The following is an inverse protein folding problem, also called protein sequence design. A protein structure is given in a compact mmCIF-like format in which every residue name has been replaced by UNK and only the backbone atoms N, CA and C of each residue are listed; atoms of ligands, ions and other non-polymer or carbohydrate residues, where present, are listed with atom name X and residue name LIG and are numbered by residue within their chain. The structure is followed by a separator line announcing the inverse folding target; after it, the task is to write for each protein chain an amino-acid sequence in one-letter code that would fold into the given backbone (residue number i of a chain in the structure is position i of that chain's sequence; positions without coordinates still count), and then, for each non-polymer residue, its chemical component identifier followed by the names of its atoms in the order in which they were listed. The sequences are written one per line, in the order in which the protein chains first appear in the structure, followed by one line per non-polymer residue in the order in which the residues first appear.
data_IF_264877032366
#
_entry.id   IF_264877032366
#
_cell.length_a   1.000
_cell.length_b   1.000
_cell.length_c   1.000
_cell.angle_alpha   90.00
_cell.angle_beta   90.00
_cell.angle_gamma   90.00
#
_symmetry.space_group_name_H-M   'P 1'
#
loop_
_entity.id
_entity.type
_entity.pdbx_description
1 polymer ?
#
# COMPACT_ATOMS: atom_id res chain seq x y z
N UNK A 1 8.22 11.48 62.82
CA UNK A 1 7.18 10.71 62.50
C UNK A 1 6.88 11.36 61.02
N UNK A 2 6.66 11.15 59.73
CA UNK A 2 6.29 10.98 58.17
C UNK A 2 5.61 10.30 57.41
N UNK A 3 4.51 11.06 57.28
CA UNK A 3 3.34 10.57 56.44
C UNK A 3 2.84 11.56 55.15
N UNK A 4 2.09 10.96 53.95
CA UNK A 4 1.65 11.70 53.13
C UNK A 4 -0.20 12.05 53.33
N UNK A 5 -0.47 12.70 53.07
CA UNK A 5 -1.79 12.39 53.39
C UNK A 5 -2.54 13.16 52.05
N UNK A 6 -3.69 11.98 51.44
CA UNK A 6 -4.75 13.06 50.28
C UNK A 6 -5.60 13.35 51.22
N UNK A 7 -6.16 14.46 51.18
CA UNK A 7 -7.66 15.10 51.44
C UNK A 7 -7.90 15.56 50.74
N UNK A 8 -9.31 16.30 50.98
CA UNK A 8 -10.26 17.47 49.88
C UNK A 8 -10.25 19.04 50.34
N UNK A 9 -9.89 19.33 49.09
CA UNK A 9 -10.11 20.85 49.63
C UNK A 9 -11.72 20.93 49.62
N UNK A 10 -11.70 22.84 50.14
CA UNK A 10 -13.21 22.91 50.59
C UNK A 10 -13.93 23.39 49.03
N UNK A 11 -13.30 22.27 47.67
CA UNK A 11 -14.12 22.35 46.63
C UNK A 11 -13.98 21.19 46.05
N UNK A 12 -13.67 20.39 47.09
CA UNK A 12 -13.28 18.95 46.42
C UNK A 12 -12.33 18.31 45.52
N UNK A 13 -11.98 19.23 45.36
CA UNK A 13 -10.21 18.66 45.18
C UNK A 13 -9.56 18.20 46.12
N UNK A 14 -8.64 16.95 45.51
CA UNK A 14 -7.73 16.49 46.06
C UNK A 14 -6.34 17.36 46.53
N UNK A 15 -6.18 17.36 47.69
CA UNK A 15 -4.92 18.20 48.62
C UNK A 15 -4.14 17.06 49.08
N UNK A 16 -2.74 17.02 48.43
CA UNK A 16 -1.71 16.32 49.04
C UNK A 16 -1.09 16.72 50.28
N UNK A 17 -1.00 16.31 51.23
CA UNK A 17 -0.29 17.53 52.64
C UNK A 17 1.02 15.85 52.75
N UNK A 18 2.26 16.66 53.06
CA UNK A 18 3.51 15.88 53.29
C UNK A 18 3.36 16.54 55.10
N UNK A 19 2.89 15.77 56.06
CA UNK A 19 2.74 15.90 57.30
C UNK A 19 4.23 15.17 58.52
N UNK A 20 4.85 16.32 59.01
CA UNK A 20 6.16 15.85 59.67
C UNK A 20 5.66 16.52 61.42
N UNK A 21 5.86 15.38 61.89
CA UNK A 21 6.15 15.33 63.54
C UNK A 21 6.85 15.42 64.26
N UNK A 22 7.24 16.22 64.71
CA UNK A 22 9.00 16.31 66.04
C UNK A 22 8.78 16.79 67.00
N UNK A 23 9.02 15.86 68.14
CA UNK A 23 9.13 16.32 69.70
C UNK A 23 10.39 16.93 69.98
N UNK A 24 10.68 17.71 70.10
CA UNK A 24 11.44 18.75 70.58
C UNK A 24 12.16 18.50 72.06
N UNK A 25 12.97 18.26 72.83
CA UNK A 25 13.38 17.95 73.85
C UNK A 25 13.92 19.19 74.52
N UNK A 26 14.06 19.97 75.25
CA UNK A 26 15.39 21.00 76.01
C UNK A 26 14.66 20.78 77.54
N UNK A 27 16.08 20.95 78.05
CA UNK A 27 16.67 20.53 79.48
C UNK A 27 16.01 21.74 80.41
N UNK A 28 15.22 23.25 80.03
CA UNK A 28 14.63 24.32 80.54
C UNK A 28 13.18 24.22 80.33
N UNK A 29 12.51 23.36 79.38
CA UNK A 29 10.90 23.69 78.94
C UNK A 29 10.28 22.62 79.04
N UNK A 30 9.26 22.16 79.71
CA UNK A 30 8.52 21.29 79.31
C UNK A 30 8.77 20.87 77.04
N UNK A 31 8.94 19.32 76.71
CA UNK A 31 9.03 18.97 75.59
C UNK A 31 7.91 19.35 74.12
N UNK A 32 8.29 19.76 73.35
CA UNK A 32 7.28 20.84 72.33
C UNK A 32 7.20 19.66 71.31
N UNK A 33 5.57 19.80 70.84
CA UNK A 33 5.53 18.78 69.82
C UNK A 33 5.61 19.73 68.49
N UNK A 34 6.30 19.74 67.25
CA UNK A 34 6.37 20.79 66.34
C UNK A 34 5.52 19.82 65.10
N UNK A 35 4.80 20.38 64.78
CA UNK A 35 3.91 19.69 63.20
C UNK A 35 4.15 20.65 62.25
N UNK A 36 4.91 20.07 61.29
CA UNK A 36 4.58 20.65 60.10
C UNK A 36 4.33 19.94 58.82
N UNK A 37 3.33 20.83 58.00
CA UNK A 37 2.32 20.49 57.02
C UNK A 37 2.86 21.27 56.02
N UNK A 38 3.20 20.08 54.91
CA UNK A 38 3.20 21.24 53.37
C UNK A 38 2.58 20.81 52.60
N UNK A 39 1.75 21.51 51.36
CA UNK A 39 1.44 21.45 50.46
C UNK A 39 1.98 21.04 49.25
N UNK A 40 2.00 19.61 48.54
CA UNK A 40 2.90 18.90 47.74
C UNK A 40 1.59 18.83 46.91
N UNK A 41 0.71 19.13 46.27
CA UNK A 41 -0.74 18.59 45.95
C UNK A 41 0.38 19.01 43.87
N UNK A 42 0.59 19.99 43.60
CA UNK A 42 1.33 20.33 42.14
C UNK A 42 2.41 19.68 41.63
N UNK A 43 3.23 18.57 42.92
CA UNK A 43 3.99 18.11 42.98
C UNK A 43 3.98 16.23 42.87
N UNK A 44 2.75 16.16 43.56
CA UNK A 44 2.37 14.70 43.66
C UNK A 44 1.48 14.68 41.97
N UNK A 45 0.78 15.67 41.64
CA UNK A 45 -0.06 15.67 40.37
C UNK A 45 0.87 15.52 39.16
N UNK A 46 2.30 15.92 39.00
CA UNK A 46 3.23 16.13 37.91
C UNK A 46 4.20 14.69 37.96
N UNK A 47 3.84 14.62 39.31
CA UNK A 47 4.59 13.08 39.39
C UNK A 47 3.93 12.26 38.86
N UNK A 48 2.31 12.31 38.75
CA UNK A 48 1.63 11.28 38.42
C UNK A 48 1.62 11.42 36.86
N UNK A 49 1.52 12.42 36.74
CA UNK A 49 1.34 12.79 34.68
C UNK A 49 2.99 12.15 34.20
N UNK A 50 3.91 12.49 34.95
CA UNK A 50 5.18 12.04 34.54
C UNK A 50 5.81 10.55 34.78
N UNK A 51 4.88 10.01 35.77
CA UNK A 51 4.72 8.30 35.67
C UNK A 51 3.84 7.88 34.36
N UNK A 52 2.82 8.28 34.35
CA UNK A 52 1.71 7.76 33.29
C UNK A 52 2.43 8.23 31.80
N UNK A 53 3.25 9.53 31.41
CA UNK A 53 3.49 9.27 30.47
C UNK A 53 4.91 8.73 30.20
N UNK A 54 5.99 8.25 31.46
CA UNK A 54 7.20 7.28 30.93
C UNK A 54 6.52 6.18 31.01
N UNK A 55 5.07 5.38 31.35
CA UNK A 55 4.79 3.87 31.05
C UNK A 55 4.63 3.86 29.93
N UNK A 56 3.75 4.98 29.72
CA UNK A 56 2.80 4.69 27.67
C UNK A 56 4.76 4.74 26.66
N UNK A 57 5.41 5.78 26.98
CA UNK A 57 7.18 5.93 26.16
C UNK A 57 7.84 4.81 26.57
N UNK A 58 7.70 4.18 27.36
CA UNK A 58 8.47 2.56 28.15
C UNK A 58 7.38 1.27 27.20
N UNK A 59 6.15 1.40 27.39
CA UNK A 59 5.49 0.70 26.27
C UNK A 59 5.65 0.71 24.96
N UNK A 60 5.48 2.45 24.27
CA UNK A 60 5.76 2.59 22.69
C UNK A 60 7.11 1.83 22.51
N UNK A 61 8.56 1.92 23.16
CA UNK A 61 9.11 1.47 22.93
C UNK A 61 9.28 0.15 22.87
N UNK A 62 8.98 -0.70 23.55
CA UNK A 62 9.07 -2.01 23.82
C UNK A 62 7.92 -2.92 22.79
N UNK A 63 7.08 -2.41 22.23
CA UNK A 63 5.95 -2.53 20.71
C UNK A 63 7.14 -2.38 20.06
N UNK A 64 7.80 -1.24 19.41
CA UNK A 64 8.87 -0.78 18.58
C UNK A 64 9.95 -1.77 18.97
N UNK A 65 10.75 -2.13 19.35
CA UNK A 65 11.42 -3.52 19.69
C UNK A 65 10.92 -4.84 18.80
N UNK A 66 9.96 -4.98 19.52
CA UNK A 66 9.44 -6.23 19.41
C UNK A 66 8.45 -5.98 17.84
N UNK A 67 8.51 -4.84 17.24
CA UNK A 67 7.82 -4.81 16.13
C UNK A 67 8.98 -5.00 14.73
N UNK A 68 10.46 -4.49 15.16
CA UNK A 68 11.15 -4.85 14.54
C UNK A 68 12.33 -5.95 14.53
N UNK A 69 11.86 -6.86 15.72
CA UNK A 69 12.21 -7.97 16.04
C UNK A 69 11.56 -9.31 15.06
N UNK A 70 10.20 -8.99 14.74
CA UNK A 70 9.18 -9.59 14.23
C UNK A 70 9.53 -9.69 12.85
N UNK A 71 9.58 -8.15 12.20
CA UNK A 71 9.86 -8.10 11.03
C UNK A 71 11.46 -9.03 10.17
N UNK A 72 12.39 -8.84 11.09
CA UNK A 72 13.35 -9.37 10.65
C UNK A 72 13.06 -10.62 10.75
N UNK A 73 12.32 -11.38 11.17
CA UNK A 73 12.12 -13.21 11.45
C UNK A 73 11.32 -13.11 9.89
N UNK A 74 10.27 -12.24 10.11
CA UNK A 74 9.36 -12.23 8.34
C UNK A 74 9.83 -11.93 7.31
N UNK A 75 10.93 -11.19 7.44
CA UNK A 75 11.54 -10.90 6.14
C UNK A 75 12.75 -12.16 5.87
N UNK A 76 13.46 -12.49 6.83
CA UNK A 76 14.53 -13.95 6.48
C UNK A 76 13.85 -15.22 6.10
N UNK A 77 12.47 -15.49 6.59
CA UNK A 77 11.94 -16.41 6.12
C UNK A 77 12.31 -17.07 4.52
N UNK A 78 11.40 -15.60 4.15
CA UNK A 78 11.20 -16.05 2.22
C UNK A 78 12.75 -15.88 2.04
N UNK A 79 13.26 -14.81 2.24
CA UNK A 79 15.02 -14.63 2.05
C UNK A 79 15.42 -15.71 1.97
N UNK A 80 15.49 -16.75 2.64
CA UNK A 80 16.42 -17.72 2.86
C UNK A 80 15.96 -19.44 1.84
N UNK A 81 14.61 -19.08 1.97
CA UNK A 81 14.17 -20.18 0.70
C UNK A 81 14.57 -19.36 -0.26
N UNK A 82 14.26 -18.02 -0.79
CA UNK A 82 14.99 -17.66 -2.12
C UNK A 82 16.15 -17.98 -2.72
N UNK A 83 16.77 -17.69 -1.30
CA UNK A 83 18.49 -17.90 -1.48
C UNK A 83 18.58 -19.50 -1.71
N UNK A 84 18.13 -20.26 -0.65
CA UNK A 84 18.09 -22.30 -0.79
C UNK A 84 17.83 -22.50 -2.23
N UNK A 85 16.57 -21.99 -2.21
CA UNK A 85 16.53 -22.74 -3.96
C UNK A 85 16.97 -22.53 -5.42
N UNK A 86 17.15 -20.86 -4.96
CA UNK A 86 17.95 -20.33 -6.27
C UNK A 86 19.03 -21.48 -6.51
N UNK A 87 20.25 -21.77 -5.50
CA UNK A 87 21.31 -22.35 -5.70
C UNK A 87 21.46 -23.67 -5.73
N UNK A 88 20.05 -24.46 -5.69
CA UNK A 88 19.69 -25.88 -6.35
C UNK A 88 19.15 -25.33 -7.43
N UNK A 89 18.45 -24.60 -7.77
CA UNK A 89 18.11 -24.75 -9.31
C UNK A 89 19.23 -24.58 -10.50
N UNK A 90 20.45 -23.49 -9.67
CA UNK A 90 21.81 -23.68 -10.86
C UNK A 90 22.37 -25.01 -10.36
N UNK A 91 22.59 -25.68 -9.60
CA UNK A 91 22.80 -27.00 -9.56
C UNK A 91 22.25 -28.24 -10.49
N UNK A 92 20.52 -28.29 -10.22
CA UNK A 92 20.08 -29.52 -11.10
C UNK A 92 20.16 -29.79 -12.33
N UNK A 93 20.38 -30.38 -12.82
CA UNK A 93 19.78 -31.10 -14.08
C UNK A 93 18.49 -31.39 -15.05
N UNK A 94 17.79 -31.34 -13.58
CA UNK A 94 16.53 -31.85 -13.66
C UNK A 94 15.90 -30.83 -14.25
N UNK A 95 14.96 -30.70 -15.39
CA UNK A 95 14.04 -29.09 -15.54
C UNK A 95 12.66 -29.22 -14.95
N UNK A 96 11.72 -30.58 -14.82
CA UNK A 96 11.01 -30.69 -13.40
C UNK A 96 10.72 -30.01 -12.59
N UNK A 97 12.23 -30.37 -11.86
CA UNK A 97 12.19 -30.11 -10.16
C UNK A 97 12.47 -28.82 -10.63
N UNK A 98 13.56 -28.52 -11.88
CA UNK A 98 14.18 -26.88 -11.73
C UNK A 98 12.33 -25.45 -11.32
N UNK A 99 11.80 -26.32 -12.68
CA UNK A 99 10.25 -25.48 -12.56
C UNK A 99 9.60 -25.35 -11.12
N UNK A 100 9.52 -26.49 -10.61
CA UNK A 100 9.10 -26.64 -9.01
C UNK A 100 9.96 -25.44 -8.05
N UNK A 101 10.82 -25.75 -7.97
CA UNK A 101 11.61 -25.21 -7.08
C UNK A 101 11.63 -22.83 -7.78
N UNK A 102 11.74 -23.06 -9.01
CA UNK A 102 11.27 -21.51 -9.25
C UNK A 102 10.05 -21.17 -8.98
N UNK A 103 8.86 -21.95 -8.92
CA UNK A 103 7.45 -21.52 -8.51
C UNK A 103 7.53 -21.22 -6.83
N UNK A 104 8.90 -22.17 -6.09
CA UNK A 104 8.83 -21.77 -4.90
C UNK A 104 10.25 -20.59 -4.46
N UNK A 105 10.21 -19.95 -5.17
CA UNK A 105 11.25 -19.18 -5.58
C UNK A 105 10.44 -17.59 -5.67
N UNK A 106 9.55 -17.71 -6.43
CA UNK A 106 8.56 -16.69 -7.24
C UNK A 106 7.51 -16.41 -5.86
N UNK A 107 7.22 -17.70 -5.49
CA UNK A 107 5.93 -17.02 -4.38
C UNK A 107 7.08 -16.52 -3.27
N UNK A 108 7.41 -17.08 -2.64
CA UNK A 108 8.65 -16.41 -1.60
C UNK A 108 8.81 -14.96 -1.94
N UNK A 109 9.58 -14.63 -3.00
CA UNK A 109 9.82 -13.30 -3.72
C UNK A 109 8.24 -12.40 -3.74
N UNK A 110 7.55 -12.74 -4.10
CA UNK A 110 5.86 -12.03 -4.02
C UNK A 110 5.50 -11.98 -2.45
N UNK A 111 5.90 -12.81 -1.94
CA UNK A 111 5.11 -12.72 -0.38
C UNK A 111 6.43 -11.41 0.10
N UNK A 112 7.46 -11.84 -0.14
CA UNK A 112 8.92 -10.57 0.51
C UNK A 112 8.48 -8.90 -0.33
N UNK A 113 7.72 -8.82 -1.32
CA UNK A 113 7.76 -7.73 -1.82
C UNK A 113 6.18 -7.01 -1.22
N UNK A 114 5.28 -8.25 -0.63
CA UNK A 114 3.91 -7.68 0.03
C UNK A 114 4.62 -7.26 1.13
N UNK A 115 5.02 -8.05 1.99
CA UNK A 115 5.77 -7.65 3.07
C UNK A 115 6.25 -5.80 3.72
N UNK A 116 7.45 -6.13 2.29
CA UNK A 116 7.57 -4.86 2.34
C UNK A 116 6.80 -3.43 2.25
N UNK A 117 5.88 -3.43 1.34
CA UNK A 117 5.02 -2.97 0.87
C UNK A 117 3.75 -2.47 2.36
N UNK A 118 3.38 -3.30 2.76
CA UNK A 118 2.73 -3.16 3.98
C UNK A 118 3.72 -2.78 5.39
N UNK A 119 4.75 -3.03 5.14
CA UNK A 119 5.52 -1.75 6.29
C UNK A 119 5.83 -0.62 6.00
N UNK A 120 5.90 -0.30 4.52
CA UNK A 120 6.05 0.87 4.07
C UNK A 120 4.85 1.85 4.14
N UNK A 121 3.86 0.77 4.02
CA UNK A 121 2.38 1.96 4.10
C UNK A 121 1.87 2.10 5.21
N UNK A 122 2.62 1.32 6.69
CA UNK A 122 1.99 1.48 8.04
C UNK A 122 3.23 2.78 8.30
N UNK A 123 4.41 2.98 8.03
CA UNK A 123 5.12 3.07 8.55
C UNK A 123 4.86 4.88 7.61
N UNK A 124 4.57 4.83 6.91
CA UNK A 124 3.77 6.65 6.28
C UNK A 124 2.78 6.71 6.82
N UNK A 125 1.66 6.00 7.18
CA UNK A 125 0.34 6.21 7.80
C UNK A 125 0.90 6.54 9.09
N UNK A 126 2.02 6.01 10.13
CA UNK A 126 2.00 6.33 11.17
C UNK A 126 3.17 7.28 11.42
N UNK A 127 3.89 8.10 10.16
CA UNK A 127 4.40 9.02 10.02
C UNK A 127 3.35 10.45 9.72
N UNK A 128 2.30 10.18 9.63
CA UNK A 128 1.14 11.00 9.27
C UNK A 128 1.84 11.59 7.57
N UNK A 129 2.76 11.01 6.82
CA UNK A 129 2.90 11.76 5.77
C UNK A 129 1.62 11.33 4.72
N UNK A 130 1.29 10.28 4.83
CA UNK A 130 0.03 10.17 3.65
C UNK A 130 -1.24 10.71 3.84
N UNK A 131 -1.39 11.26 2.72
CA UNK A 131 -2.36 12.34 2.16
C UNK A 131 -3.52 11.33 2.04
N UNK A 132 -4.79 11.49 2.41
CA UNK A 132 -5.68 10.75 2.34
C UNK A 132 -6.47 11.95 0.94
N UNK A 133 -6.71 11.25 -0.12
CA UNK A 133 -7.25 11.57 -1.17
C UNK A 133 -9.18 11.72 -1.18
N UNK A 134 -9.66 12.88 -0.38
CA UNK A 134 -11.02 12.87 0.19
C UNK A 134 -11.86 13.21 -1.16
N UNK A 135 -12.40 12.41 -1.71
CA UNK A 135 -13.53 12.76 -3.12
C UNK A 135 -14.78 12.07 -3.13
N UNK A 136 -15.76 12.78 -3.85
CA UNK A 136 -16.93 12.16 -3.85
C UNK A 136 -16.68 10.55 -4.46
N UNK A 137 -17.26 9.32 -3.45
CA UNK A 137 -16.41 7.73 -4.04
C UNK A 137 -18.50 7.26 -3.86
N UNK A 138 -18.68 6.76 -5.44
CA UNK A 138 -20.06 5.88 -5.73
C UNK A 138 -19.14 5.09 -5.01
N UNK A 139 -20.16 4.09 -4.17
CA UNK A 139 -19.94 2.92 -3.53
C UNK A 139 -20.12 1.50 -4.81
N UNK A 140 -21.31 1.32 -5.58
CA UNK A 140 -21.59 0.13 -6.17
C UNK A 140 -20.64 -0.04 -7.62
N UNK A 141 -20.11 0.94 -8.06
CA UNK A 141 -18.74 0.87 -8.79
C UNK A 141 -17.42 0.29 -7.94
N UNK A 142 -17.14 0.97 -7.24
CA UNK A 142 -15.90 0.52 -6.42
C UNK A 142 -16.35 -0.92 -6.15
N UNK A 143 -17.27 -0.70 -5.06
CA UNK A 143 -17.38 -2.99 -4.52
C UNK A 143 -17.51 -3.36 -6.09
N UNK A 144 -18.21 -3.15 -7.11
CA UNK A 144 -18.23 -4.18 -8.62
C UNK A 144 -16.59 -4.16 -8.89
N UNK A 145 -15.96 -3.22 -9.10
CA UNK A 145 -14.13 -3.31 -9.42
C UNK A 145 -13.33 -4.19 -8.67
N UNK A 146 -13.56 -4.23 -7.03
CA UNK A 146 -13.47 -5.12 -5.91
C UNK A 146 -13.94 -6.23 -6.63
N UNK A 147 -15.18 -6.55 -7.10
CA UNK A 147 -15.32 -7.82 -7.36
C UNK A 147 -14.67 -8.36 -8.54
N UNK A 148 -14.94 -7.71 -9.43
CA UNK A 148 -13.94 -7.98 -11.06
C UNK A 148 -12.38 -8.14 -10.56
N UNK A 149 -11.92 -7.40 -9.48
CA UNK A 149 -10.37 -7.60 -9.44
C UNK A 149 -9.87 -9.50 -8.44
N UNK A 150 -10.84 -10.01 -7.99
CA UNK A 150 -10.65 -10.23 -6.60
C UNK A 150 -11.77 -11.93 -7.35
N UNK A 151 -12.92 -11.94 -7.97
CA UNK A 151 -13.17 -13.35 -8.66
C UNK A 151 -12.93 -14.42 -9.46
N UNK A 152 -11.50 -13.52 -10.50
CA UNK A 152 -10.43 -14.75 -10.94
C UNK A 152 -9.39 -15.65 -9.85
N UNK A 153 -9.57 -15.03 -8.68
CA UNK A 153 -8.34 -15.60 -7.93
C UNK A 153 -9.19 -16.13 -6.51
N UNK A 154 -10.66 -16.24 -6.56
CA UNK A 154 -11.50 -17.09 -5.75
C UNK A 154 -11.01 -18.32 -6.18
N UNK A 155 -10.79 -19.17 -4.73
CA UNK A 155 -10.65 -20.92 -4.98
C UNK A 155 -11.69 -21.48 -5.47
N UNK A 156 -11.59 -22.42 -6.75
CA UNK A 156 -12.81 -23.69 -7.05
C UNK A 156 -13.69 -23.37 -6.37
N UNK A 157 -13.81 -23.96 -5.45
CA UNK A 157 -14.80 -24.53 -4.58
C UNK A 157 -14.96 -23.34 -3.22
N UNK A 158 -15.08 -22.24 -3.46
CA UNK A 158 -15.94 -21.28 -2.83
C UNK A 158 -16.26 -20.08 -3.69
N UNK A 159 -17.61 -19.72 -3.19
CA UNK A 159 -18.19 -18.26 -4.40
C UNK A 159 -17.82 -16.90 -3.26
N UNK A 160 -17.71 -16.14 -4.09
CA UNK A 160 -17.36 -14.49 -4.08
C UNK A 160 -18.38 -13.74 -4.37
N UNK A 161 -19.39 -13.56 -3.22
CA UNK A 161 -20.60 -13.05 -3.74
C UNK A 161 -20.67 -11.21 -3.36
N UNK A 162 -20.64 -10.19 -4.23
CA UNK A 162 -21.48 -9.02 -3.68
C UNK A 162 -22.49 -8.64 -3.37
N UNK A 163 -22.73 -8.13 -2.43
CA UNK A 163 -24.06 -8.07 -1.69
C UNK A 163 -24.25 -6.42 -2.30
N UNK A 164 -24.87 -5.91 -3.13
CA UNK A 164 -25.39 -4.51 -3.56
C UNK A 164 -26.51 -3.82 -2.74
N UNK A 165 -26.20 -3.09 -1.80
CA UNK A 165 -27.04 -2.14 -1.61
C UNK A 165 -28.29 -1.29 -2.64
N UNK A 166 -29.35 -1.62 -2.48
CA UNK A 166 -30.72 -0.72 -3.68
C UNK A 166 -30.17 0.49 -3.54
N UNK A 167 -29.72 1.42 -2.92
CA UNK A 167 -29.22 2.97 -2.82
C UNK A 167 -27.62 3.10 -3.69
N UNK A 168 -27.98 4.17 -4.73
CA UNK A 168 -26.44 4.70 -5.19
C UNK A 168 -26.37 5.47 -3.83
N UNK A 169 -25.16 5.09 -3.52
CA UNK A 169 -24.88 5.45 -2.10
C UNK A 169 -23.71 6.21 -2.54
N UNK A 170 -22.98 7.37 -2.11
CA UNK A 170 -22.31 8.11 -2.23
C UNK A 170 -21.36 9.10 -1.04
N UNK A 171 -20.50 9.01 -1.11
CA UNK A 171 -19.56 9.05 -0.08
C UNK A 171 -18.13 10.02 -0.01
N UNK A 172 -17.91 11.24 0.91
CA UNK A 172 -16.99 11.86 0.51
C UNK A 172 -15.61 10.28 1.44
N UNK A 173 -14.66 10.20 0.50
CA UNK A 173 -13.27 9.23 1.08
C UNK A 173 -12.55 9.28 0.25
N UNK A 174 -11.57 8.21 0.89
CA UNK A 174 -10.24 7.59 -0.24
C UNK A 174 -10.94 6.57 -0.99
N UNK A 175 -11.14 6.67 -1.99
CA UNK A 175 -11.49 5.32 -2.81
C UNK A 175 -10.50 4.64 -2.62
N UNK A 176 -8.96 4.56 -2.95
CA UNK A 176 -8.03 4.02 -2.95
C UNK A 176 -8.12 3.06 -1.74
N UNK A 177 -7.78 3.66 -0.56
CA UNK A 177 -8.19 3.62 0.50
C UNK A 177 -9.17 2.26 0.93
N UNK A 178 -10.52 2.37 0.65
CA UNK A 178 -11.63 2.03 0.70
C UNK A 178 -11.36 0.37 0.05
N UNK A 179 -10.97 0.66 -1.15
CA UNK A 179 -10.29 -0.97 -2.31
C UNK A 179 -9.24 -1.48 -1.52
N UNK A 180 -8.36 -0.87 -0.37
CA UNK A 180 -7.84 -1.40 -0.43
C UNK A 180 -8.31 -2.45 1.20
N UNK A 181 -8.95 -1.83 1.78
CA UNK A 181 -9.45 -2.09 3.37
C UNK A 181 -10.20 -3.32 2.94
N UNK A 182 -10.94 -3.65 1.53
CA UNK A 182 -11.98 -4.34 1.25
C UNK A 182 -11.48 -5.43 0.91
N UNK A 183 -10.23 -5.00 -0.42
CA UNK A 183 -9.60 -6.18 -0.73
C UNK A 183 -8.57 -7.52 0.41
N UNK A 184 -7.59 -6.29 1.27
CA UNK A 184 -7.49 -6.99 2.45
C UNK A 184 -8.31 -8.41 3.20
N UNK A 185 -9.89 -7.27 3.90
CA UNK A 185 -10.54 -8.11 4.01
C UNK A 185 -10.78 -9.66 3.35
N UNK A 186 -11.26 -9.46 2.09
CA UNK A 186 -11.30 -10.19 1.05
C UNK A 186 -10.25 -11.48 0.81
N UNK A 187 -8.96 -11.03 1.06
CA UNK A 187 -7.67 -11.67 0.66
C UNK A 187 -7.93 -12.35 1.96
N UNK A 188 -8.22 -12.08 2.92
CA UNK A 188 -8.02 -12.56 4.09
C UNK A 188 -8.76 -13.72 4.52
N UNK A 189 -10.33 -13.61 3.88
CA UNK A 189 -11.38 -14.51 3.80
C UNK A 189 -11.15 -15.64 2.87
N UNK A 190 -10.67 -15.46 1.65
CA UNK A 190 -9.57 -16.81 0.63
C UNK A 190 -8.91 -17.69 1.36
N UNK A 191 -8.17 -16.69 2.50
CA UNK A 191 -6.95 -18.17 3.46
C UNK A 191 -7.49 -18.76 3.83
N UNK A 192 -8.60 -18.78 4.88
CA UNK A 192 -9.44 -19.56 5.84
C UNK A 192 -10.96 -19.83 5.52
N UNK A 193 -10.53 -19.57 4.13
CA UNK A 193 -12.46 -20.69 3.42
C UNK A 193 -11.80 -21.34 2.42
N UNK A 194 -11.67 -22.62 2.42
CA UNK A 194 -11.47 -23.60 1.57
C UNK A 194 -12.43 -24.38 0.42
N UNK A 195 -14.05 -24.31 1.65
CA UNK A 195 -15.13 -24.23 0.65
C UNK A 195 -16.28 -23.51 1.47
N UNK A 196 -16.95 -23.39 0.44
CA UNK A 196 -18.34 -22.71 0.90
C UNK A 196 -18.57 -20.93 0.06
N UNK A 197 -18.83 -19.63 1.12
CA UNK A 197 -18.76 -18.76 0.39
C UNK A 197 -18.33 -17.64 1.03
N UNK A 198 -17.99 -16.24 0.24
CA UNK A 198 -17.62 -15.22 0.85
C UNK A 198 -18.50 -14.03 0.57
N UNK A 199 -19.16 -13.72 1.41
CA UNK A 199 -20.02 -12.39 1.17
C UNK A 199 -19.63 -11.31 1.41
N UNK A 200 -20.01 -9.75 0.42
CA UNK A 200 -18.84 -8.13 0.85
C UNK A 200 -20.50 -7.56 0.62
N UNK A 201 -20.68 -6.66 1.40
CA UNK A 201 -21.21 -5.55 0.98
C UNK A 201 -21.45 -4.25 1.58
N UNK A 202 -22.58 -3.32 1.63
CA UNK A 202 -22.44 -1.95 2.26
C UNK A 202 -23.97 -1.79 2.52
N UNK A 203 -24.51 -1.08 3.42
CA UNK A 203 -25.85 -0.54 3.82
C UNK A 203 -25.68 0.58 4.75
N UNK A 204 -26.52 1.62 4.30
CA UNK A 204 -26.37 3.19 5.69
C UNK A 204 -27.32 2.24 6.55
N UNK A 205 -26.89 3.12 7.60
CA UNK A 205 -27.44 2.94 8.83
C UNK A 205 -27.28 4.46 9.80
N UNK A 206 -28.28 5.55 9.47
CA UNK A 206 -28.55 6.69 10.02
C UNK A 206 -27.31 7.46 9.48
N UNK A 207 -26.29 7.91 9.78
CA UNK A 207 -25.10 8.59 9.57
C UNK A 207 -23.97 8.29 9.05
N UNK A 208 -23.79 6.87 9.49
CA UNK A 208 -23.05 5.95 9.03
C UNK A 208 -22.94 4.82 7.57
N UNK A 209 -22.44 4.36 6.69
CA UNK A 209 -21.60 3.35 5.86
C UNK A 209 -21.51 2.31 6.90
N UNK A 210 -22.25 1.09 6.80
CA UNK A 210 -21.70 -0.48 7.55
C UNK A 210 -21.27 -1.05 6.19
N UNK A 211 -19.83 -1.03 6.23
CA UNK A 211 -19.52 -2.30 5.24
C UNK A 211 -19.10 -3.91 5.99
N UNK A 212 -19.33 -4.65 5.60
CA UNK A 212 -19.17 -5.96 5.92
C UNK A 212 -18.71 -7.02 5.00
N UNK A 213 -17.66 -7.96 5.53
CA UNK A 213 -17.11 -8.75 4.59
C UNK A 213 -17.54 -10.27 5.90
N UNK A 214 -18.01 -11.05 4.87
CA UNK A 214 -18.21 -12.25 5.33
C UNK A 214 -17.54 -13.98 5.11
N UNK A 215 -17.25 -14.34 5.86
CA UNK A 215 -16.94 -16.04 5.48
C UNK A 215 -17.53 -17.07 6.00
N UNK A 216 -17.26 -17.91 5.38
CA UNK A 216 -17.46 -19.13 6.02
C UNK A 216 -16.77 -20.46 6.05
N UNK A 217 -15.40 -19.54 6.62
CA UNK A 217 -14.37 -20.33 6.74
C UNK A 217 -14.27 -21.01 7.96
N UNK A 218 -12.94 -21.14 8.54
CA UNK A 218 -12.40 -21.89 9.73
C UNK A 218 -12.87 -20.96 11.01
N UNK A 219 -13.00 -19.62 11.13
CA UNK A 219 -13.24 -18.89 12.14
C UNK A 219 -12.13 -18.67 12.95
N UNK A 220 -12.87 -17.71 14.20
CA UNK A 220 -11.21 -16.99 15.03
C UNK A 220 -11.88 -17.70 16.30
N UNK A 221 -10.83 -18.40 17.07
CA UNK A 221 -10.71 -18.45 18.16
C UNK A 221 -10.98 -17.51 19.30
N UNK A 222 -11.97 -17.76 20.20
CA UNK A 222 -12.36 -16.24 21.23
C UNK A 222 -11.08 -15.53 21.79
N UNK A 223 -10.19 -16.06 22.36
CA UNK A 223 -9.04 -16.03 23.12
C UNK A 223 -8.25 -14.52 22.30
N UNK A 224 -8.45 -15.05 20.28
CA UNK A 224 -7.67 -14.24 20.12
C UNK A 224 -8.52 -13.28 18.94
N UNK A 225 -9.58 -13.06 19.32
CA UNK A 225 -10.57 -12.05 18.50
C UNK A 225 -10.02 -10.59 19.09
N UNK A 226 -10.01 -10.02 20.51
CA UNK A 226 -9.40 -9.26 20.59
C UNK A 226 -7.98 -8.26 20.62
N UNK A 227 -7.55 -9.70 19.75
CA UNK A 227 -6.03 -8.89 19.36
C UNK A 227 -6.05 -9.20 17.79
N UNK A 228 -6.86 -9.84 17.06
CA UNK A 228 -6.45 -9.75 15.40
C UNK A 228 -5.77 -8.23 14.85
N UNK A 229 -6.33 -7.35 15.38
CA UNK A 229 -6.34 -6.08 15.06
C UNK A 229 -4.83 -5.45 15.12
N UNK A 230 -3.98 -6.28 16.11
CA UNK A 230 -2.64 -6.05 16.70
C UNK A 230 -1.57 -6.59 15.79
N UNK A 231 -0.54 -5.58 15.33
CA UNK A 231 0.54 -6.00 14.31
C UNK A 231 1.11 -7.12 14.93
N UNK A 232 1.59 -8.24 13.98
CA UNK A 232 2.11 -9.53 13.74
C UNK A 232 1.18 -10.41 14.29
N UNK A 233 0.12 -10.29 14.79
CA UNK A 233 -0.91 -11.54 15.48
C UNK A 233 -1.63 -12.17 13.95
N UNK A 234 -1.21 -13.55 14.29
CA UNK A 234 -1.50 -14.48 13.11
C UNK A 234 -2.85 -15.07 14.00
N UNK A 235 -4.01 -15.23 13.66
CA UNK A 235 -5.03 -16.36 14.08
C UNK A 235 -4.53 -17.57 14.02
N UNK A 236 -4.17 -18.41 13.39
CA UNK A 236 -3.26 -19.28 13.09
C UNK A 236 -1.62 -19.67 13.21
N UNK A 237 -0.77 -19.88 13.95
CA UNK A 237 0.88 -20.12 13.77
C UNK A 237 1.31 -20.31 12.36
N UNK A 238 0.42 -21.35 11.67
CA UNK A 238 0.99 -22.33 10.99
C UNK A 238 -0.18 -21.14 9.32
N UNK A 239 -0.82 -20.21 9.73
CA UNK A 239 -1.40 -19.57 8.61
C UNK A 239 -0.45 -18.45 7.74
N UNK A 240 -0.35 -18.73 6.38
CA UNK A 240 0.45 -17.54 5.31
C UNK A 240 -0.10 -16.45 6.07
N UNK A 241 1.22 -15.14 5.54
CA UNK A 241 0.59 -13.94 6.15
C UNK A 241 1.39 -13.32 7.03
N UNK A 242 1.51 -12.03 6.72
CA UNK A 242 2.52 -11.50 7.87
C UNK A 242 1.97 -10.50 9.01
N UNK A 243 0.66 -10.98 9.12
CA UNK A 243 -0.07 -9.95 10.15
C UNK A 243 -0.19 -8.75 10.32
N UNK A 244 0.14 -8.08 9.31
CA UNK A 244 0.07 -6.43 9.37
C UNK A 244 -1.50 -6.23 8.47
N UNK A 245 -1.92 -6.87 7.82
CA UNK A 245 -2.94 -6.51 6.81
C UNK A 245 -4.13 -5.96 7.79
N UNK A 246 -4.72 -6.42 8.81
CA UNK A 246 -5.66 -5.83 9.94
C UNK A 246 -5.02 -4.83 10.34
N UNK A 247 -4.14 -4.74 10.99
CA UNK A 247 -3.56 -3.46 12.04
C UNK A 247 -3.83 -2.42 10.79
N UNK A 248 -3.20 -2.30 9.18
CA UNK A 248 -3.07 -1.57 8.43
C UNK A 248 -4.94 -1.15 7.93
N UNK A 249 -5.88 -2.04 7.99
CA UNK A 249 -7.15 -1.98 7.56
C UNK A 249 -7.32 -0.99 8.75
N UNK A 250 -7.07 -1.14 10.65
CA UNK A 250 -7.59 -0.74 11.26
C UNK A 250 -7.02 0.76 11.04
N UNK A 251 -5.97 0.81 11.07
CA UNK A 251 -5.30 2.31 10.87
C UNK A 251 -5.77 3.43 9.62
N UNK A 252 -6.57 2.63 8.91
CA UNK A 252 -6.83 3.39 7.34
C UNK A 252 -8.24 4.15 8.15
N UNK A 253 -9.08 3.01 8.41
CA UNK A 253 -10.54 3.03 8.77
C UNK A 253 -10.44 4.27 10.26
N UNK A 254 -9.62 4.12 11.02
CA UNK A 254 -9.28 5.02 11.88
C UNK A 254 -9.36 6.51 11.55
N UNK A 255 -8.24 6.67 10.53
CA UNK A 255 -7.79 8.08 9.63
C UNK A 255 -8.94 8.41 9.51
N UNK A 256 -9.81 7.50 8.50
CA UNK A 256 -10.98 8.15 7.57
C UNK A 256 -12.48 8.42 8.54
N UNK A 257 -12.12 8.41 9.90
CA UNK A 257 -13.38 8.91 10.80
C UNK A 257 -14.45 7.69 11.36
N UNK A 258 -13.95 6.01 10.99
CA UNK A 258 -14.86 5.03 11.20
C UNK A 258 -14.05 4.39 12.14
N UNK A 259 -14.62 2.97 12.30
CA UNK A 259 -14.01 2.00 13.35
C UNK A 259 -14.15 0.77 13.02
N UNK A 260 -13.55 -0.48 13.12
CA UNK A 260 -13.38 -1.69 12.72
C UNK A 260 -13.93 -2.74 13.47
N UNK A 261 -14.84 -3.84 13.32
CA UNK A 261 -15.24 -4.66 14.77
C UNK A 261 -14.56 -6.02 13.59
N UNK A 262 -14.63 -6.94 14.53
CA UNK A 262 -14.84 -8.31 14.22
C UNK A 262 -15.66 -9.37 14.98
N UNK A 263 -16.29 -10.31 14.15
CA UNK A 263 -17.43 -11.38 14.87
C UNK A 263 -17.03 -12.70 14.27
N UNK A 264 -16.96 -13.66 14.81
CA UNK A 264 -16.27 -14.96 14.69
C UNK A 264 -17.04 -16.01 15.69
N UNK A 265 -17.32 -17.19 14.78
CA UNK A 265 -17.35 -18.29 15.86
C UNK A 265 -16.59 -19.61 15.03
N UNK A 266 -16.20 -19.94 16.13
CA UNK A 266 -14.76 -21.43 15.47
C UNK A 266 -15.67 -22.48 14.32
N UNK A 267 -15.05 -22.91 13.43
CA UNK A 267 -16.10 -23.50 12.39
C UNK A 267 -17.07 -23.15 11.85
N UNK A 268 -17.36 -21.91 12.20
CA UNK A 268 -18.83 -21.38 11.47
C UNK A 268 -18.39 -20.09 10.70
N UNK A 269 -17.05 -19.43 10.54
CA UNK A 269 -16.40 -18.34 10.10
C UNK A 269 -16.46 -17.03 10.47
N UNK A 270 -16.01 -15.85 10.08
CA UNK A 270 -15.86 -14.68 10.14
C UNK A 270 -16.67 -13.96 9.57
N UNK A 271 -17.24 -12.66 10.27
CA UNK A 271 -17.48 -11.08 9.58
C UNK A 271 -16.71 -10.27 10.07
N UNK A 272 -15.84 -9.30 9.42
CA UNK A 272 -15.57 -8.29 9.59
C UNK A 272 -16.52 -6.97 9.19
N UNK A 273 -16.23 -6.00 10.09
CA UNK A 273 -17.20 -4.85 9.96
C UNK A 273 -16.93 -3.69 10.16
N UNK A 274 -16.81 -2.38 9.24
CA UNK A 274 -16.18 -1.51 9.15
C UNK A 274 -17.14 -0.05 9.18
N UNK A 275 -17.25 0.63 9.75
CA UNK A 275 -18.32 1.90 9.61
C UNK A 275 -17.39 3.05 8.66
N UNK A 276 -17.95 4.21 7.72
CA UNK A 276 -17.72 5.32 7.55
C UNK A 276 -18.66 6.29 7.92
N UNK A 277 -18.54 7.58 7.84
CA UNK A 277 -19.04 8.44 8.28
C UNK A 277 -20.09 9.14 6.79
N UNK A 278 -20.99 8.88 6.65
CA UNK A 278 -21.88 9.17 5.50
C UNK A 278 -21.83 10.84 5.42
N UNK A 279 -20.45 11.51 5.03
CA UNK A 279 -21.72 12.68 4.42
C UNK A 279 -21.33 12.53 2.76
N UNK A 280 -22.48 12.98 2.78
CA UNK A 280 -23.13 12.98 1.64
C UNK A 280 -22.83 14.20 0.93
N UNK A 281 -22.23 14.25 0.04
CA UNK A 281 -22.13 14.92 -0.86
C UNK A 281 -22.98 15.78 -1.32
N UNK A 282 -23.74 17.18 -1.04
CA UNK A 282 -24.69 17.86 -1.46
C UNK A 282 -24.47 17.79 -3.16
N UNK A 283 -25.88 17.67 -3.37
CA UNK A 283 -26.04 17.57 -4.96
C UNK A 283 -25.90 19.13 -5.98
N UNK A 284 -24.89 19.81 -5.40
CA UNK A 284 -24.85 21.48 -5.71
C UNK A 284 -23.45 21.62 -6.28
N UNK A 285 -22.85 20.76 -6.56
CA UNK A 285 -21.68 21.24 -7.35
C UNK A 285 -21.35 20.70 -8.59
N UNK A 286 -21.67 20.71 -9.61
CA UNK A 286 -21.36 20.34 -11.34
C UNK A 286 -21.46 19.24 -11.75
N UNK A 287 -22.09 19.06 -12.71
CA UNK A 287 -22.21 18.14 -13.61
C UNK A 287 -20.82 18.53 -14.84
N UNK A 288 -19.71 18.17 -14.71
CA UNK A 288 -19.17 17.92 -15.56
C UNK A 288 -19.66 17.22 -16.62
N UNK A 289 -19.95 17.80 -17.66
CA UNK A 289 -20.61 17.03 -19.03
C UNK A 289 -19.57 15.73 -19.53
N UNK A 290 -19.60 14.50 -19.06
CA UNK A 290 -18.89 13.24 -20.22
C UNK A 290 -19.51 13.77 -21.49
N UNK A 291 -18.11 13.79 -21.92
CA UNK A 291 -17.92 13.75 -23.46
C UNK A 291 -17.98 12.75 -23.93
N UNK A 292 -19.53 12.24 -24.11
CA UNK A 292 -19.28 10.95 -25.23
C UNK A 292 -19.00 11.20 -26.29
N UNK A 293 -18.02 10.75 -27.15
CA UNK A 293 -17.72 10.32 -28.21
C UNK A 293 -18.85 9.73 -29.05
N UNK A 294 -19.67 10.71 -30.01
CA UNK A 294 -20.12 10.60 -30.47
C UNK A 294 -19.38 9.93 -31.70
N UNK A 295 -19.44 8.34 -32.06
CA UNK A 295 -19.37 8.29 -33.42
C UNK A 295 -20.45 8.73 -34.82
N UNK A 296 -19.59 9.97 -35.34
CA UNK A 296 -20.08 10.08 -36.24
C UNK A 296 -19.41 10.05 -37.84
N UNK A 297 -19.38 9.13 -38.49
CA UNK A 297 -19.61 8.97 -39.44
C UNK A 297 -19.82 9.71 -40.85
N UNK A 298 -19.34 10.06 -41.71
CA UNK A 298 -19.56 10.00 -42.78
C UNK A 298 -18.60 10.67 -44.11
N UNK A 299 -17.95 10.27 -44.59
CA UNK A 299 -18.20 10.63 -46.12
C UNK A 299 -17.48 12.03 -47.30
N UNK A 300 -16.72 11.37 -47.64
CA UNK A 300 -16.02 12.07 -49.41
C UNK A 300 -15.56 13.51 -49.13
N UNK A 301 -14.49 13.70 -49.63
CA UNK A 301 -14.43 14.03 -50.73
C UNK A 301 -12.38 14.10 -51.23
N UNK A 302 -12.07 13.19 -52.40
CA UNK A 302 -11.17 13.16 -53.32
C UNK A 302 -11.18 14.59 -53.84
N UNK A 303 -9.84 14.57 -53.32
CA UNK A 303 -9.15 15.57 -55.00
C UNK A 303 -7.59 14.75 -54.76
N UNK A 304 -7.17 14.27 -56.08
CA UNK A 304 -5.96 13.90 -56.74
C UNK A 304 -4.84 14.89 -56.65
N UNK A 305 -3.88 14.79 -56.33
CA UNK A 305 -2.71 15.28 -56.94
C UNK A 305 -1.57 14.60 -56.98
N UNK A 306 -0.88 14.36 -58.31
CA UNK A 306 -0.20 13.16 -58.84
C UNK A 306 1.34 13.25 -58.18
N UNK A 307 2.26 12.66 -58.49
CA UNK A 307 3.25 12.64 -58.93
C UNK A 307 4.50 12.67 -58.12
N UNK A 308 5.26 12.07 -57.63
CA UNK A 308 6.34 11.20 -57.70
C UNK A 308 7.15 9.93 -57.10
N UNK A 309 7.18 9.22 -58.00
CA UNK A 309 8.47 8.20 -57.45
C UNK A 309 9.38 8.02 -57.40
N UNK A 310 9.52 7.76 -55.90
CA UNK A 310 11.13 7.84 -56.08
C UNK A 310 11.19 6.46 -55.10
N UNK A 311 11.70 5.33 -55.92
CA UNK A 311 12.14 4.49 -55.82
C UNK A 311 12.65 3.50 -54.51
N UNK A 312 11.96 2.69 -53.69
CA UNK A 312 11.94 2.28 -52.71
C UNK A 312 13.26 0.91 -52.69
N UNK A 313 14.50 1.29 -52.55
CA UNK A 313 15.37 -0.06 -52.21
C UNK A 313 14.89 -0.76 -51.25
N UNK A 314 14.81 -2.03 -51.24
CA UNK A 314 14.31 -3.05 -50.01
C UNK A 314 14.90 -2.60 -49.07
N UNK A 315 14.53 -1.79 -47.49
CA UNK A 315 14.84 -1.86 -46.49
C UNK A 315 15.32 -3.43 -45.95
N UNK A 316 16.69 -3.78 -45.55
CA UNK A 316 17.18 -4.87 -45.11
C UNK A 316 15.88 -4.98 -43.59
N UNK A 317 15.52 -5.61 -42.56
CA UNK A 317 14.80 -5.77 -41.63
C UNK A 317 16.25 -5.30 -40.08
N UNK A 318 16.08 -3.98 -40.21
CA UNK A 318 16.49 -3.45 -39.26
C UNK A 318 16.51 -4.01 -38.17
N UNK A 319 16.75 -4.70 -36.82
CA UNK A 319 16.78 -4.79 -35.84
C UNK A 319 16.07 -3.23 -34.88
N UNK A 320 15.26 -3.36 -34.07
CA UNK A 320 14.74 -2.01 -33.63
C UNK A 320 15.50 -1.65 -32.25
N UNK A 321 15.83 -0.40 -32.23
CA UNK A 321 16.86 -0.02 -31.38
C UNK A 321 15.44 0.26 -30.40
N UNK A 322 16.04 -0.35 -29.06
CA UNK A 322 15.27 0.26 -27.23
C UNK A 322 16.39 1.26 -26.56
N UNK A 323 15.98 2.61 -26.55
CA UNK A 323 16.96 2.77 -25.63
C UNK A 323 16.34 2.84 -24.24
N UNK A 324 17.39 1.90 -22.91
CA UNK A 324 16.72 1.81 -21.75
C UNK A 324 17.95 2.71 -20.78
N UNK A 325 17.02 3.82 -19.75
CA UNK A 325 17.63 5.01 -19.39
C UNK A 325 17.10 3.85 -17.75
N UNK A 326 18.24 3.75 -17.22
CA UNK A 326 18.18 2.91 -15.80
C UNK A 326 19.90 2.59 -15.56
N UNK A 327 19.43 3.31 -13.87
CA UNK A 327 21.06 3.33 -13.00
C UNK A 327 21.40 2.22 -12.31
N UNK A 328 20.48 1.51 -12.08
CA UNK A 328 20.54 0.40 -11.38
C UNK A 328 21.18 -1.36 -12.21
N UNK A 329 22.07 -1.80 -12.32
CA UNK A 329 22.56 -2.67 -13.08
C UNK A 329 21.81 -4.25 -13.02
N UNK A 330 21.33 -4.48 -12.01
CA UNK A 330 20.25 -5.62 -11.97
C UNK A 330 19.35 -5.34 -12.91
N UNK A 331 18.91 -4.22 -12.50
CA UNK A 331 17.43 -4.31 -13.96
C UNK A 331 17.62 -3.95 -15.20
N UNK A 332 18.94 -3.31 -15.23
CA UNK A 332 19.24 -3.76 -16.46
C UNK A 332 19.77 -4.56 -17.33
N UNK A 333 20.22 -5.76 -16.45
CA UNK A 333 20.15 -7.34 -17.28
C UNK A 333 19.16 -7.81 -17.37
N UNK A 334 18.28 -7.58 -16.36
CA UNK A 334 17.07 -8.30 -16.55
C UNK A 334 16.29 -8.20 -17.56
N UNK A 335 15.87 -6.39 -18.04
CA UNK A 335 15.56 -6.13 -19.15
C UNK A 335 16.29 -6.83 -20.61
N UNK A 336 17.84 -6.53 -20.45
CA UNK A 336 18.66 -7.25 -21.38
C UNK A 336 18.49 -8.52 -21.50
N UNK A 337 18.39 -9.42 -20.32
CA UNK A 337 17.92 -11.16 -20.80
C UNK A 337 16.70 -10.91 -21.41
N UNK A 338 15.37 -10.71 -21.21
CA UNK A 338 14.17 -10.30 -21.78
C UNK A 338 14.36 -9.81 -23.12
N UNK A 339 14.72 -8.81 -23.77
CA UNK A 339 14.81 -8.20 -24.68
C UNK A 339 15.65 -8.14 -26.01
N UNK A 340 16.96 -8.62 -25.56
CA UNK A 340 18.10 -8.26 -25.92
C UNK A 340 18.21 -10.03 -27.04
N UNK A 341 17.40 -10.32 -26.94
CA UNK A 341 17.46 -11.83 -28.52
C UNK A 341 16.54 -11.04 -29.65
N UNK A 342 15.74 -10.16 -29.58
CA UNK A 342 14.51 -9.49 -30.04
C UNK A 342 15.16 -8.30 -30.52
N UNK A 343 15.71 -7.34 -29.94
CA UNK A 343 15.82 -5.79 -29.94
C UNK A 343 17.29 -5.41 -29.58
N UNK A 344 17.94 -4.28 -30.42
CA UNK A 344 19.32 -3.60 -30.12
C UNK A 344 18.42 -3.09 -28.99
N UNK A 345 19.68 -3.03 -27.96
CA UNK A 345 19.23 -2.19 -26.85
C UNK A 345 20.54 -1.12 -26.73
N UNK A 346 20.39 -0.25 -26.18
CA UNK A 346 21.34 0.38 -25.66
C UNK A 346 20.89 1.06 -24.23
N UNK A 347 21.90 1.38 -23.20
CA UNK A 347 21.85 2.00 -21.84
C UNK A 347 22.20 3.02 -21.44
N UNK A 348 21.31 4.38 -21.14
CA UNK A 348 21.88 4.76 -20.18
C UNK A 348 21.67 4.66 -18.48
N UNK A 349 22.59 5.65 -17.78
CA UNK A 349 22.76 5.74 -16.36
C UNK A 349 22.08 6.47 -15.69
N UNK A 350 21.60 7.78 -16.67
CA UNK A 350 20.86 8.65 -15.67
C UNK A 350 20.09 9.37 -16.68
N UNK A 351 19.47 10.28 -16.15
CA UNK A 351 18.50 11.63 -17.40
C UNK A 351 19.34 11.69 -18.49
N UNK A 352 20.55 12.22 -18.40
CA UNK A 352 21.29 13.30 -18.93
C UNK A 352 21.59 12.57 -20.03
N UNK A 353 21.89 11.46 -19.45
CA UNK A 353 22.78 10.58 -20.48
C UNK A 353 21.45 9.85 -21.69
N UNK A 354 20.47 9.90 -20.87
CA UNK A 354 19.57 9.07 -22.03
C UNK A 354 18.90 10.41 -23.13
N UNK A 355 19.26 11.53 -22.36
CA UNK A 355 18.82 13.17 -23.66
C UNK A 355 19.98 12.91 -24.52
N UNK A 356 20.99 12.69 -23.95
CA UNK A 356 22.24 13.19 -25.15
C UNK A 356 22.39 11.64 -26.04
N UNK A 357 21.86 10.42 -25.78
CA UNK A 357 21.87 9.25 -26.58
C UNK A 357 20.57 9.04 -27.67
N UNK A 358 19.48 9.99 -26.94
CA UNK A 358 18.46 9.76 -27.63
C UNK A 358 18.52 10.72 -28.90
N UNK A 359 19.19 11.82 -28.88
CA UNK A 359 20.25 12.84 -30.07
C UNK A 359 20.73 12.06 -31.17
N UNK A 360 21.70 11.26 -30.32
CA UNK A 360 22.79 10.54 -31.48
C UNK A 360 22.18 9.03 -32.12
N UNK A 361 21.25 8.66 -31.17
CA UNK A 361 20.96 7.21 -31.86
C UNK A 361 19.38 6.93 -32.34
N UNK A 362 18.72 8.13 -31.98
CA UNK A 362 17.05 7.97 -32.95
C UNK A 362 16.36 6.73 -32.53
N UNK A 363 16.09 6.17 -31.44
CA UNK A 363 15.60 4.97 -31.22
C UNK A 363 14.65 4.82 -31.46
N UNK A 364 13.56 3.77 -32.08
CA UNK A 364 12.69 3.18 -32.10
C UNK A 364 11.80 3.47 -30.81
N UNK A 365 12.28 3.26 -29.46
CA UNK A 365 11.44 3.44 -28.02
C UNK A 365 12.27 4.08 -27.31
N UNK A 366 12.13 4.85 -26.13
CA UNK A 366 12.57 4.76 -24.69
C UNK A 366 12.02 4.08 -23.58
N UNK A 367 12.37 2.71 -22.65
CA UNK A 367 12.24 2.82 -21.71
C UNK A 367 13.04 3.81 -20.49
N UNK A 368 12.18 4.75 -19.62
CA UNK A 368 12.60 5.33 -19.16
C UNK A 368 12.53 5.00 -17.33
N UNK A 369 13.36 4.54 -16.13
CA UNK A 369 12.93 5.18 -15.39
C UNK A 369 12.88 6.52 -14.67
N UNK A 370 12.01 6.41 -13.74
CA UNK A 370 11.50 7.77 -13.34
C UNK A 370 12.50 8.20 -12.32
N UNK A 371 13.07 7.64 -11.92
CA UNK A 371 13.72 7.85 -10.45
C UNK A 371 15.80 7.06 -10.68
N UNK A 372 15.97 8.41 -11.64
CA UNK A 372 17.60 8.34 -11.43
C UNK A 372 18.31 9.24 -11.13
N UNK A 373 19.88 9.41 -10.47
CA UNK A 373 20.58 10.23 -10.37
C UNK A 373 20.95 11.03 -11.44
N UNK A 374 21.07 12.56 -10.78
CA UNK A 374 21.64 13.67 -11.91
C UNK A 374 20.26 14.46 -12.57
N UNK A 375 19.59 13.74 -13.36
CA UNK A 375 18.46 14.06 -14.06
C UNK A 375 17.28 12.87 -13.92
N UNK A 376 16.27 13.24 -13.18
CA UNK A 376 15.32 12.35 -13.31
C UNK A 376 14.44 12.01 -14.56
N UNK A 377 13.96 11.17 -14.39
CA UNK A 377 13.14 10.37 -15.59
C UNK A 377 11.97 11.48 -16.25
N UNK A 378 11.28 12.28 -15.17
CA UNK A 378 10.39 12.80 -15.46
C UNK A 378 10.86 14.43 -16.39
N UNK A 379 12.56 14.42 -15.65
CA UNK A 379 12.35 15.72 -16.60
C UNK A 379 13.59 15.69 -17.61
N UNK A 380 13.86 14.26 -17.54
CA UNK A 380 14.51 14.04 -19.24
C UNK A 380 12.99 13.61 -19.80
N UNK A 381 12.12 13.34 -19.53
CA UNK A 381 10.94 13.16 -20.50
C UNK A 381 10.77 14.84 -20.90
N UNK A 382 10.46 15.55 -20.14
CA UNK A 382 10.49 16.54 -20.82
C UNK A 382 11.37 17.49 -21.85
N UNK A 383 12.35 17.26 -21.71
CA UNK A 383 13.59 17.26 -22.56
C UNK A 383 13.40 16.75 -23.72
N UNK A 384 13.39 15.37 -23.95
CA UNK A 384 13.12 14.65 -24.73
C UNK A 384 11.78 15.00 -25.50
N UNK A 385 10.44 15.31 -25.26
CA UNK A 385 9.27 16.01 -25.77
C UNK A 385 9.51 17.10 -26.67
N UNK A 386 10.54 18.44 -26.19
CA UNK A 386 10.79 19.42 -26.63
C UNK A 386 11.00 18.99 -27.94
N UNK A 387 12.07 17.52 -27.62
CA UNK A 387 12.81 17.56 -29.51
C UNK A 387 12.38 16.61 -30.72
N UNK A 388 11.18 16.05 -29.60
CA UNK A 388 10.28 15.01 -30.16
C UNK A 388 9.49 14.93 -30.04
N UNK A 389 8.16 14.86 -30.31
CA UNK A 389 6.77 14.97 -29.99
C UNK A 389 5.97 13.53 -29.77
N UNK A 390 6.38 12.87 -30.91
CA UNK A 390 6.19 11.34 -31.32
C UNK A 390 7.24 9.95 -30.76
N UNK A 391 8.41 9.99 -30.42
CA UNK A 391 8.82 8.62 -30.25
C UNK A 391 8.10 8.35 -28.76
N UNK A 392 8.21 7.00 -28.71
CA UNK A 392 7.45 6.11 -27.86
C UNK A 392 8.47 6.23 -26.47
N UNK A 393 7.68 6.64 -25.50
CA UNK A 393 8.55 6.64 -23.69
C UNK A 393 7.55 5.97 -22.87
N UNK A 394 8.23 4.74 -22.57
CA UNK A 394 7.11 4.00 -21.27
C UNK A 394 8.10 4.56 -20.37
N UNK A 395 7.35 4.47 -19.23
CA UNK A 395 7.87 5.03 -17.88
C UNK A 395 8.06 3.90 -17.17
N UNK A 396 9.38 3.81 -16.59
CA UNK A 396 9.58 2.43 -15.50
C UNK A 396 9.39 3.31 -13.93
N UNK A 397 8.40 2.73 -13.21
CA UNK A 397 8.35 3.64 -11.55
C UNK A 397 8.17 2.31 -10.43
N UNK A 398 8.78 2.22 -9.12
CA UNK A 398 8.39 1.55 -8.54
C UNK A 398 7.50 1.96 -7.52
N UNK A 399 6.63 2.52 -7.95
CA UNK A 399 5.00 2.55 -7.25
C UNK A 399 4.24 2.94 -8.29
N UNK A 400 2.95 1.69 -7.83
CA UNK A 400 1.77 1.94 -8.52
C UNK A 400 0.59 2.92 -8.46
N UNK A 401 0.92 4.35 -7.89
CA UNK A 401 0.59 5.13 -7.19
C UNK A 401 -0.05 6.11 -8.12
N UNK A 402 -1.88 6.36 -8.25
CA UNK A 402 -1.96 7.39 -9.29
C UNK A 402 -1.59 8.65 -9.51
N UNK A 403 -0.50 8.96 -8.29
CA UNK A 403 -0.01 10.25 -8.57
C UNK A 403 1.58 10.01 -9.44
N UNK A 404 2.04 9.07 -9.25
CA UNK A 404 3.28 8.53 -9.99
C UNK A 404 2.91 8.38 -11.47
N UNK A 405 1.66 7.92 -11.67
CA UNK A 405 1.15 7.41 -13.31
C UNK A 405 0.80 8.78 -13.67
N UNK A 406 0.29 9.34 -13.18
CA UNK A 406 -0.47 11.03 -14.01
C UNK A 406 0.56 11.56 -14.03
N UNK A 407 2.02 12.07 -13.12
CA UNK A 407 2.86 12.86 -13.08
C UNK A 407 3.53 12.07 -14.44
N UNK A 408 3.73 10.74 -14.87
CA UNK A 408 4.23 10.66 -16.04
C UNK A 408 3.95 10.59 -17.41
N UNK A 409 2.11 10.61 -16.93
CA UNK A 409 1.49 11.28 -18.48
C UNK A 409 1.25 12.49 -18.52
N UNK A 410 1.74 13.10 -17.94
CA UNK A 410 1.23 14.23 -17.61
C UNK A 410 2.57 15.58 -18.48
N UNK A 411 3.72 14.99 -17.98
CA UNK A 411 5.26 14.98 -18.67
C UNK A 411 5.67 14.43 -20.35
N UNK A 412 4.40 13.36 -20.45
CA UNK A 412 4.53 13.13 -22.19
C UNK A 412 4.71 11.69 -21.84
N UNK A 413 4.72 11.26 -21.25
CA UNK A 413 4.76 9.31 -21.28
C UNK A 413 3.99 9.00 -22.07
N UNK A 414 3.75 7.69 -22.64
CA UNK A 414 2.95 7.17 -23.18
C UNK A 414 2.35 6.39 -22.74
N UNK A 415 3.26 5.36 -21.93
CA UNK A 415 2.33 4.60 -21.12
C UNK A 415 3.53 4.35 -20.14
N UNK A 416 2.75 3.26 -19.41
CA UNK A 416 3.87 2.87 -17.63
C UNK A 416 3.95 1.72 -17.66
N UNK A 417 5.50 1.15 -16.54
CA UNK A 417 5.14 -0.28 -16.54
C UNK A 417 5.67 0.00 -15.10
N UNK A 418 5.01 -1.10 -14.07
CA UNK A 418 5.55 -1.33 -12.40
C UNK A 418 6.27 -2.16 -11.89
N UNK A 419 7.35 -1.34 -11.36
CA UNK A 419 8.05 -2.63 -11.02
C UNK A 419 8.24 -3.23 -9.58
N UNK A 420 8.15 -4.63 -9.88
CA UNK A 420 8.88 -5.23 -10.58
C UNK A 420 7.46 -5.36 -11.39
N UNK A 421 8.05 -6.42 -13.12
CA UNK A 421 7.39 -6.50 -14.34
C UNK A 421 7.81 -8.09 -14.65
N UNK A 422 6.85 -8.81 -15.27
CA UNK A 422 6.89 -9.79 -15.67
C UNK A 422 7.37 -9.61 -16.91
N UNK A 423 8.38 -10.66 -17.56
CA UNK A 423 8.91 -10.83 -19.22
C UNK A 423 7.45 -10.78 -20.18
N UNK A 424 6.23 -11.12 -19.53
CA UNK A 424 4.98 -10.72 -20.65
C UNK A 424 4.37 -9.30 -20.60
N UNK A 425 4.39 -8.39 -19.55
CA UNK A 425 4.50 -7.46 -19.29
C UNK A 425 5.09 -6.74 -20.04
N UNK A 426 6.22 -6.91 -19.92
CA UNK A 426 7.39 -5.92 -20.63
C UNK A 426 6.80 -6.19 -22.11
N UNK A 427 6.84 -7.01 -22.75
CA UNK A 427 6.91 -7.53 -24.00
C UNK A 427 5.59 -6.89 -24.60
N UNK A 428 4.45 -7.58 -23.95
CA UNK A 428 3.40 -6.86 -24.54
C UNK A 428 3.21 -5.39 -24.83
N UNK A 429 4.17 -4.83 -23.62
CA UNK A 429 3.76 -2.76 -23.66
C UNK A 429 5.01 -2.99 -24.38
N UNK A 430 5.69 -3.41 -25.02
CA UNK A 430 6.86 -2.88 -26.09
C UNK A 430 6.00 -3.31 -27.28
N UNK A 431 5.26 -4.01 -27.60
CA UNK A 431 5.08 -4.78 -28.75
C UNK A 431 3.91 -3.65 -29.35
N UNK A 432 2.77 -3.43 -28.44
CA UNK A 432 1.88 -1.98 -28.47
C UNK A 432 2.65 -1.20 -28.82
N UNK A 433 3.88 -0.31 -28.70
CA UNK A 433 4.22 0.86 -29.05
C UNK A 433 5.50 0.90 -30.29
N UNK A 434 6.02 -0.05 -30.16
CA UNK A 434 6.87 -0.45 -31.69
C UNK A 434 5.93 -0.59 -32.95
N UNK A 435 5.19 -0.08 -33.60
CA UNK A 435 4.88 0.38 -34.76
C UNK A 435 5.42 -0.90 -35.71
N UNK A 436 5.14 -1.95 -35.75
CA UNK A 436 5.22 -2.43 -37.31
C UNK A 436 5.07 -1.78 -38.42
N UNK A 437 6.46 -1.18 -39.08
CA UNK A 437 5.98 -0.80 -40.34
C UNK A 437 6.10 -1.51 -41.52
#
# INVERSE_FOLDING_TARGET
MHWITEERDGNGQSLFLDKRKMKIESNDFSPILLNIEWDITDMELMKRELMVAKEKAETSDQLKSAFLANMSHEIRTPLNAIIGFSRIIAESENTEERKEYYNIVEANNERLLQLINEILDLSKIEAGIVEFSIAPVRLYPLCKEIHDAHVFRCPSDVELIFEPSDEDIRIDSDKNRIFQVISNLIGNAFKFTTHGSISYGYHQEGENIIFHVTDTGTGIAPEKIGKVFERFVKANNFAQGTGLGLAICKTIIERLGGTISVTSELEKGTTFTFNLPAKIANEEEKEMPETVLEESGSTTNEQKATTEKNQATPESSRMKTILIAEDTDSNYILIKAILGKEYHLERAKDGMEAVNMFVELNPDIILMDMKMPNLGGLDATRIIRELSPDIPIIALTAFAYDHDRKAALEVGCNDFLTKPFTQEVLKETIKKWIREN
#
